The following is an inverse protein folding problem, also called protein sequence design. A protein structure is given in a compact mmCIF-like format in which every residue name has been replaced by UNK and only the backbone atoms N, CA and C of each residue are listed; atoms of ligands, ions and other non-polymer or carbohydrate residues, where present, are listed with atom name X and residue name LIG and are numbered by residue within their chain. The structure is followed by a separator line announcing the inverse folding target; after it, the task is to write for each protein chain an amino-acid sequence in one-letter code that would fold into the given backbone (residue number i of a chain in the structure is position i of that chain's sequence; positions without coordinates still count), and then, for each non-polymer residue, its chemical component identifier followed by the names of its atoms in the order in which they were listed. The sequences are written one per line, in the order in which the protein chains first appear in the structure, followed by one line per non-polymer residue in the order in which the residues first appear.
data_IF_164267045690
#
_entry.id   IF_164267045690
#
_cell.length_a   1.000
_cell.length_b   1.000
_cell.length_c   1.000
_cell.angle_alpha   90.00
_cell.angle_beta   90.00
_cell.angle_gamma   90.00
#
_symmetry.space_group_name_H-M   'P 1'
#
loop_
_entity.id
_entity.type
_entity.pdbx_description
1 polymer ?
#
# COMPACT_ATOMS: atom_id res chain seq x y z
N UNK A 1 -6.84 -6.98 0.89
CA UNK A 1 -5.92 -7.57 1.81
C UNK A 1 -5.45 -6.33 1.67
N UNK A 2 -4.35 -6.50 3.09
CA UNK A 2 -3.46 -4.91 3.23
C UNK A 2 -2.22 -4.84 2.99
N UNK A 3 -1.52 -4.81 1.68
CA UNK A 3 -0.35 -4.13 1.63
C UNK A 3 0.71 -3.90 1.61
N UNK A 4 1.56 -3.32 1.09
CA UNK A 4 2.15 -1.55 1.01
C UNK A 4 2.99 -1.57 -0.06
N UNK A 5 3.18 -0.20 -0.42
CA UNK A 5 4.72 0.30 -1.86
C UNK A 5 6.03 -0.48 -1.55
N UNK A 6 5.97 -1.13 -0.01
CA UNK A 6 7.57 -1.59 0.15
C UNK A 6 7.40 -3.05 -0.40
N UNK A 7 6.01 -3.76 -0.50
CA UNK A 7 5.91 -4.93 -1.44
C UNK A 7 6.68 -4.43 -3.14
N UNK A 8 6.04 -3.64 -3.27
CA UNK A 8 6.77 -3.79 -4.78
C UNK A 8 8.07 -2.63 -5.11
N UNK A 9 8.23 -2.10 -4.23
CA UNK A 9 9.79 -1.64 -4.35
C UNK A 9 10.27 -1.42 -2.92
N UNK A 10 12.05 -0.99 -3.21
CA UNK A 10 12.64 -0.59 -2.20
C UNK A 10 12.52 0.50 -1.24
N UNK A 11 12.40 0.76 0.01
CA UNK A 11 11.95 1.81 0.88
C UNK A 11 13.84 2.64 0.68
N UNK A 12 13.98 3.46 0.36
CA UNK A 12 15.30 3.98 0.55
C UNK A 12 14.80 5.01 1.65
N UNK A 13 15.58 5.78 2.72
CA UNK A 13 17.09 4.89 3.30
C UNK A 13 16.52 4.23 4.33
N UNK A 14 15.18 3.05 4.29
CA UNK A 14 15.11 2.64 5.35
C UNK A 14 15.07 1.25 5.32
N UNK A 15 16.50 0.26 6.01
CA UNK A 15 16.16 -0.71 5.90
C UNK A 15 15.60 -2.02 6.45
N UNK A 16 14.45 -2.77 5.57
CA UNK A 16 13.30 -3.57 6.21
C UNK A 16 13.43 -4.86 5.53
N UNK A 17 13.95 -5.22 5.44
CA UNK A 17 13.85 -6.93 4.03
C UNK A 17 12.73 -7.43 4.75
N UNK A 18 13.18 -7.77 6.09
CA UNK A 18 11.76 -8.55 6.14
C UNK A 18 10.16 -8.53 6.05
N UNK A 19 10.28 -6.76 5.83
CA UNK A 19 8.84 -6.42 5.89
C UNK A 19 8.51 -6.30 4.68
N UNK A 20 9.48 -5.89 3.64
CA UNK A 20 9.46 -5.93 2.39
C UNK A 20 8.77 -7.29 1.54
N UNK A 21 9.87 -8.01 2.00
CA UNK A 21 9.49 -9.25 1.85
C UNK A 21 8.19 -9.90 2.33
N UNK A 22 7.35 -9.81 3.70
CA UNK A 22 6.56 -10.01 3.84
C UNK A 22 4.95 -9.27 2.76
N UNK A 23 4.98 -8.20 2.39
CA UNK A 23 4.60 -7.32 2.04
C UNK A 23 4.13 -8.22 0.22
N UNK A 24 5.48 -7.90 0.17
CA UNK A 24 5.28 -8.77 -1.68
C UNK A 24 4.80 -10.01 -1.43
N UNK A 25 4.89 -10.48 -0.31
CA UNK A 25 4.06 -12.22 -0.01
C UNK A 25 3.04 -11.66 -0.36
N UNK A 26 2.16 -11.09 0.52
CA UNK A 26 0.92 -10.58 0.52
C UNK A 26 0.21 -10.70 -0.86
N UNK A 27 1.43 -9.63 -1.74
CA UNK A 27 0.34 -9.14 -2.85
C UNK A 27 0.49 -10.07 -4.16
N UNK A 28 1.41 -10.77 -3.70
CA UNK A 28 1.67 -12.36 -4.97
C UNK A 28 0.51 -13.08 -4.14
N UNK A 29 0.49 -13.55 -2.78
CA UNK A 29 -0.82 -14.54 -1.99
C UNK A 29 -2.36 -14.17 -3.19
N UNK A 30 -2.56 -12.50 -2.93
CA UNK A 30 -3.95 -12.25 -3.72
C UNK A 30 -3.98 -12.46 -4.68
N UNK A 31 -2.77 -12.65 -5.83
CA UNK A 31 -2.93 -12.83 -7.47
C UNK A 31 -3.21 -14.51 -7.28
N UNK A 32 -2.27 -15.51 -6.04
CA UNK A 32 -2.96 -17.26 -6.67
C UNK A 32 -4.43 -16.95 -6.29
N UNK A 33 -5.04 -16.64 -4.72
CA UNK A 33 -6.38 -16.80 -4.84
C UNK A 33 -7.48 -16.41 -5.20
N UNK A 34 -7.27 -14.85 -5.95
CA UNK A 34 -7.76 -14.24 -7.03
C UNK A 34 -8.15 -15.46 -8.34
N UNK A 35 -7.27 -15.81 -8.68
CA UNK A 35 -7.33 -16.95 -9.73
C UNK A 35 -7.86 -18.07 -9.28
N UNK A 36 -7.67 -18.46 -8.16
CA UNK A 36 -8.57 -20.16 -7.92
C UNK A 36 -9.94 -19.67 -7.29
N UNK A 37 -10.23 -18.31 -6.59
CA UNK A 37 -11.08 -17.89 -5.77
C UNK A 37 -12.46 -17.59 -7.01
N UNK A 38 -12.00 -17.22 -8.29
CA UNK A 38 -12.90 -16.53 -9.44
C UNK A 38 -14.04 -17.04 -9.77
N UNK A 39 -13.74 -18.66 -9.48
CA UNK A 39 -15.10 -19.53 -9.44
C UNK A 39 -16.35 -19.99 -8.82
N UNK A 40 -16.16 -19.34 -7.74
CA UNK A 40 -16.71 -18.96 -6.84
C UNK A 40 -17.35 -17.54 -6.66
N UNK A 41 -17.30 -16.68 -7.77
CA UNK A 41 -17.70 -15.07 -7.61
C UNK A 41 -17.50 -14.38 -6.61
N UNK A 42 -15.80 -14.66 -6.23
CA UNK A 42 -15.01 -13.75 -5.12
C UNK A 42 -14.00 -13.56 -5.41
N UNK A 43 -14.12 -12.09 -5.49
CA UNK A 43 -13.03 -11.03 -5.74
C UNK A 43 -11.75 -10.80 -4.82
N UNK A 44 -11.08 -10.92 -4.83
CA UNK A 44 -9.88 -10.71 -3.90
C UNK A 44 -8.47 -9.44 -4.48
N UNK A 45 -8.35 -8.27 -3.76
CA UNK A 45 -7.34 -7.46 -4.42
C UNK A 45 -6.70 -7.10 -2.91
N UNK A 46 -5.41 -6.11 -3.42
CA UNK A 46 -4.79 -5.70 -2.44
C UNK A 46 -5.19 -4.09 -2.19
N UNK A 47 -4.76 -3.65 -1.51
CA UNK A 47 -4.80 -1.96 -1.13
C UNK A 47 -3.02 -1.95 -0.48
N UNK A 48 -2.37 -0.98 -1.33
CA UNK A 48 -0.74 -0.68 -0.69
C UNK A 48 -0.92 0.53 -0.31
N UNK A 49 -0.77 0.90 0.49
CA UNK A 49 0.01 2.66 0.95
C UNK A 49 0.90 3.17 1.14
N UNK A 50 1.44 4.14 0.46
CA UNK A 50 2.69 4.73 1.12
C UNK A 50 2.96 5.13 2.54
N UNK A 51 3.68 6.13 3.01
CA UNK A 51 3.74 6.66 4.24
C UNK A 51 2.11 7.40 4.64
N UNK A 52 1.60 6.45 5.45
CA UNK A 52 0.48 7.14 6.27
C UNK A 52 0.56 7.28 7.46
N UNK A 53 0.33 8.52 8.18
CA UNK A 53 0.21 9.66 9.76
C UNK A 53 -0.62 8.46 10.55
N UNK A 54 -0.01 7.51 10.96
CA UNK A 54 -0.23 6.45 11.92
C UNK A 54 0.64 6.77 13.03
N UNK A 55 -0.07 5.91 14.52
CA UNK A 55 0.62 5.89 15.61
C UNK A 55 2.22 5.11 15.22
N UNK A 56 2.20 3.95 14.26
CA UNK A 56 3.69 3.61 14.17
C UNK A 56 4.53 3.84 13.23
N UNK A 57 4.05 4.78 12.26
CA UNK A 57 5.08 6.07 11.55
C UNK A 57 5.53 7.14 12.84
N UNK A 58 4.57 7.53 13.67
CA UNK A 58 5.01 8.63 14.69
C UNK A 58 6.39 8.08 15.27
N UNK A 59 6.35 6.70 15.96
CA UNK A 59 7.64 5.84 16.68
C UNK A 59 8.05 5.99 15.82
N UNK A 60 8.42 5.76 14.42
CA UNK A 60 9.72 5.68 13.52
C UNK A 60 10.45 6.98 13.23
N UNK A 61 9.34 8.14 13.66
CA UNK A 61 9.91 9.51 12.71
C UNK A 61 10.02 10.25 14.01
N UNK A 62 9.42 10.02 15.31
CA UNK A 62 9.68 10.26 16.71
C UNK A 62 11.53 10.47 16.74
N UNK A 63 12.07 11.75 17.04
CA UNK A 63 13.51 11.95 17.28
C UNK A 63 14.30 11.62 16.12
N UNK A 64 14.01 11.51 14.71
CA UNK A 64 14.48 11.21 13.29
C UNK A 64 13.54 11.85 12.60
N UNK A 65 13.79 13.82 13.05
CA UNK A 65 13.91 14.47 11.76
C UNK A 65 13.98 14.49 10.37
N UNK A 66 15.18 14.43 10.19
CA UNK A 66 15.97 14.12 8.98
C UNK A 66 15.80 12.72 8.08
N UNK A 67 15.58 11.55 8.91
CA UNK A 67 14.77 10.92 8.00
C UNK A 67 12.74 11.12 7.52
N UNK A 68 12.35 11.84 8.33
CA UNK A 68 10.94 12.37 8.36
C UNK A 68 11.44 13.73 7.24
N UNK A 69 12.16 14.23 7.38
CA UNK A 69 12.20 14.82 5.44
C UNK A 69 12.71 14.02 4.61
N UNK A 70 13.87 13.31 4.95
CA UNK A 70 13.88 12.73 3.67
C UNK A 70 12.72 11.99 3.01
N UNK A 71 12.04 11.15 4.03
CA UNK A 71 10.89 10.48 3.21
C UNK A 71 9.90 11.82 2.57
N UNK A 72 9.62 13.27 2.96
CA UNK A 72 8.75 14.20 2.33
C UNK A 72 9.49 14.36 1.00
N UNK A 73 10.51 14.62 0.83
CA UNK A 73 11.42 14.82 -0.10
C UNK A 73 11.07 14.06 -0.89
N UNK A 74 10.79 12.76 -0.83
CA UNK A 74 10.76 11.70 -1.60
C UNK A 74 8.98 11.29 -1.69
N UNK A 75 8.19 11.73 -1.46
CA UNK A 75 6.57 11.85 -1.94
C UNK A 75 6.60 12.97 -2.63
N UNK A 76 5.65 13.18 -4.19
CA UNK A 76 5.59 14.19 -4.86
C UNK A 76 4.42 14.89 -3.93
N UNK A 77 3.84 14.65 -3.40
CA UNK A 77 2.57 15.19 -2.57
C UNK A 77 3.24 15.92 -1.42
N UNK A 78 4.69 15.54 -0.90
CA UNK A 78 5.43 16.31 -0.06
C UNK A 78 4.54 16.16 1.33
N UNK A 79 3.81 15.19 1.68
CA UNK A 79 2.90 14.96 3.18
C UNK A 79 3.09 13.46 2.88
N UNK A 80 2.81 12.95 4.27
CA UNK A 80 2.47 11.66 5.01
C UNK A 80 0.58 11.51 4.52
N UNK A 81 0.03 10.72 4.01
CA UNK A 81 -1.27 10.69 3.72
C UNK A 81 -1.89 10.33 5.25
N UNK A 82 -3.34 10.31 5.43
CA UNK A 82 -3.81 10.54 6.75
C UNK A 82 -4.80 9.19 6.14
N UNK A 83 -5.51 8.53 6.79
CA UNK A 83 -5.84 7.23 7.38
C UNK A 83 -7.24 7.23 6.24
N UNK A 84 -7.52 8.35 6.27
CA UNK A 84 -9.19 8.44 5.96
C UNK A 84 -9.00 8.64 4.35
N UNK A 85 -8.11 9.10 3.82
CA UNK A 85 -8.21 9.09 2.27
C UNK A 85 -7.67 7.32 1.69
N UNK A 86 -7.76 6.85 2.43
CA UNK A 86 -7.83 5.39 1.59
C UNK A 86 -9.54 4.83 1.52
N UNK A 87 -10.24 5.68 2.77
CA UNK A 87 -11.70 5.30 2.37
C UNK A 87 -12.47 4.78 0.97
N UNK A 88 -11.78 5.87 -0.01
CA UNK A 88 -12.73 5.75 -1.17
C UNK A 88 -11.98 4.67 -1.85
N UNK A 89 -10.61 4.23 -2.24
CA UNK A 89 -10.10 3.01 -2.78
C UNK A 89 -10.64 2.10 -1.66
N UNK A 90 -10.83 1.80 -0.91
CA UNK A 90 -11.71 0.94 0.15
C UNK A 90 -13.05 0.45 -0.85
N UNK A 91 -13.87 1.89 -0.61
CA UNK A 91 -15.52 1.62 -1.43
C UNK A 91 -15.31 1.23 -3.00
N UNK A 92 -14.50 2.07 -3.66
CA UNK A 92 -13.77 1.03 -5.19
C UNK A 92 -14.01 -0.60 -4.65
N UNK A 93 -13.08 -0.80 -4.32
CA UNK A 93 -13.09 -1.84 -4.55
C UNK A 93 -14.31 -3.14 -4.02
N UNK A 94 -14.93 -2.29 -2.89
CA UNK A 94 -16.10 -2.90 -2.34
C UNK A 94 -17.16 -3.11 -3.12
N UNK A 95 -17.02 -1.82 -4.18
CA UNK A 95 -18.49 -1.48 -4.97
C UNK A 95 -18.65 -2.74 -5.89
N UNK A 96 -19.98 -3.23 -5.75
CA UNK A 96 -20.65 -4.99 -7.31
C UNK A 96 -19.97 -3.99 -8.50
N UNK A 97 -20.63 -2.44 -8.38
CA UNK A 97 -21.01 -1.92 -10.07
C UNK A 97 -19.76 -1.02 -10.49
N UNK A 98 -18.54 -0.62 -9.46
CA UNK A 98 -17.74 0.01 -9.89
C UNK A 98 -16.33 -0.70 -10.57
N UNK A 99 -16.38 -1.79 -9.36
CA UNK A 99 -15.26 -3.07 -9.96
C UNK A 99 -15.48 -4.18 -9.80
N UNK A 100 -16.39 -4.73 -10.69
CA UNK A 100 -17.12 -6.06 -10.40
C UNK A 100 -16.11 -6.85 -11.93
N UNK A 101 -15.50 -6.36 -12.40
CA UNK A 101 -14.18 -6.67 -12.88
C UNK A 101 -12.66 -6.73 -12.68
N UNK A 102 -12.69 -6.57 -11.28
CA UNK A 102 -11.38 -6.00 -10.46
C UNK A 102 -11.19 -7.16 -9.60
N UNK A 103 -10.06 -8.04 -10.01
CA UNK A 103 -9.61 -9.10 -8.93
C UNK A 103 -8.27 -8.84 -9.14
N UNK A 104 -7.64 -9.68 -8.17
CA UNK A 104 -6.26 -9.55 -8.07
C UNK A 104 -5.18 -8.41 -8.46
N UNK A 105 -6.07 -7.64 -8.01
CA UNK A 105 -5.55 -5.94 -8.34
C UNK A 105 -4.25 -5.64 -7.15
N UNK A 106 -3.43 -5.19 -7.62
CA UNK A 106 -2.84 -4.29 -6.49
C UNK A 106 -2.91 -2.74 -6.67
N UNK A 107 -3.49 -2.10 -5.73
CA UNK A 107 -4.04 -0.96 -5.71
C UNK A 107 -3.07 -0.15 -4.91
N UNK A 108 -1.76 0.60 -5.67
CA UNK A 108 -1.02 1.20 -4.61
C UNK A 108 -1.48 2.40 -4.56
N UNK A 109 -1.31 3.74 -3.29
CA UNK A 109 -2.09 4.94 -2.97
C UNK A 109 -0.52 5.32 -2.33
N UNK A 110 0.14 5.74 -2.94
CA UNK A 110 1.17 6.21 -2.25
C UNK A 110 1.75 7.30 -2.45
N UNK A 111 1.17 9.13 -2.57
CA UNK A 111 1.48 10.03 -3.07
C UNK A 111 2.49 10.19 -4.06
N UNK A 112 2.37 9.27 -4.73
CA UNK A 112 3.52 9.06 -6.19
C UNK A 112 4.58 8.48 -5.81
N UNK A 113 5.09 8.02 -4.37
CA UNK A 113 6.38 7.74 -3.86
C UNK A 113 6.89 6.97 -5.19
N UNK A 114 6.08 6.08 -5.75
CA UNK A 114 6.82 4.67 -6.73
C UNK A 114 7.57 5.30 -8.12
N UNK A 115 6.73 6.63 -7.98
CA UNK A 115 6.64 6.85 -9.85
C UNK A 115 7.70 7.19 -10.43
N UNK A 116 8.62 7.24 -10.23
CA UNK A 116 10.59 7.61 -10.17
C UNK A 116 11.19 5.93 -9.75
#
# INVERSE_FOLDING_TARGET
MIGSMSGVIVNDPQPQIAYNMSKAGVIHMVKSLACEWAKYNIRINTLSPGYIATPLTKNVINGNEQLYNRWMSMIPMQRMSDPTEFSGTVLYLLSNSASSYTTGENIVVDGGYQCW
#
